data_IF_429552905724
#
_entry.id   IF_429552905724
#
_cell.length_a   1.000
_cell.length_b   1.000
_cell.length_c   1.000
_cell.angle_alpha   90.00
_cell.angle_beta   90.00
_cell.angle_gamma   90.00
#
_symmetry.space_group_name_H-M   'P 1'
#
loop_
_entity.id
_entity.type
_entity.pdbx_description
1 polymer ?
#
# COMPACT_ATOMS: atom_id res chain seq x y z
N UNK A 1 4.28 39.00 -25.72
CA UNK A 1 5.55 38.34 -24.55
C UNK A 1 4.74 37.08 -24.56
N UNK A 2 5.34 35.97 -24.64
CA UNK A 2 4.94 34.54 -24.57
C UNK A 2 5.39 33.79 -23.32
N UNK A 3 4.59 34.33 -22.48
CA UNK A 3 4.55 33.61 -21.38
C UNK A 3 4.75 32.12 -21.41
N UNK A 4 6.20 31.02 -20.80
CA UNK A 4 6.47 29.89 -21.08
C UNK A 4 5.11 29.01 -20.53
N UNK A 5 4.72 28.18 -20.75
CA UNK A 5 3.57 27.29 -19.85
C UNK A 5 4.29 26.77 -18.59
N UNK A 6 4.04 26.79 -17.51
CA UNK A 6 4.86 26.25 -15.92
C UNK A 6 3.80 25.11 -15.82
N UNK A 7 4.60 23.91 -15.98
CA UNK A 7 4.59 22.88 -15.45
C UNK A 7 3.85 22.48 -13.94
N UNK A 8 2.90 21.91 -13.62
CA UNK A 8 2.22 22.19 -12.10
C UNK A 8 2.82 21.22 -11.02
N UNK A 9 3.02 21.49 -10.05
CA UNK A 9 3.82 21.10 -9.19
C UNK A 9 3.73 19.55 -9.24
N UNK A 10 2.54 18.84 -9.32
CA UNK A 10 1.82 17.31 -9.35
C UNK A 10 2.38 16.63 -10.88
N UNK A 11 2.68 17.29 -11.74
CA UNK A 11 2.96 17.08 -12.97
C UNK A 11 4.98 17.20 -12.55
N UNK A 12 5.38 17.51 -12.44
CA UNK A 12 6.52 17.36 -11.69
C UNK A 12 6.58 16.68 -10.80
N UNK A 13 5.76 16.09 -9.98
CA UNK A 13 6.13 14.97 -8.86
C UNK A 13 5.99 13.85 -9.66
N UNK A 14 5.19 13.66 -10.49
CA UNK A 14 4.18 12.68 -11.12
C UNK A 14 5.72 12.26 -12.48
N UNK A 15 6.25 13.09 -12.96
CA UNK A 15 7.74 12.82 -14.05
C UNK A 15 8.61 12.52 -12.66
N UNK A 16 8.82 13.17 -11.65
CA UNK A 16 10.02 12.36 -11.02
C UNK A 16 9.87 11.20 -10.15
N UNK A 17 8.13 10.93 -10.12
CA UNK A 17 8.13 9.17 -9.93
C UNK A 17 8.36 8.35 -10.94
N UNK A 18 7.62 8.60 -12.23
CA UNK A 18 8.46 8.31 -13.57
C UNK A 18 9.72 7.67 -13.57
N UNK A 19 10.53 8.76 -13.34
CA UNK A 19 11.77 9.01 -13.47
C UNK A 19 12.68 7.54 -12.04
N UNK A 20 12.15 7.79 -11.02
CA UNK A 20 12.39 7.23 -9.84
C UNK A 20 12.04 5.32 -10.18
N UNK A 21 11.01 5.44 -10.61
CA UNK A 21 10.34 4.11 -11.01
C UNK A 21 11.04 3.30 -12.16
N UNK A 22 11.35 4.26 -13.37
CA UNK A 22 12.06 4.04 -14.02
C UNK A 22 13.51 3.34 -13.89
N UNK A 23 14.35 4.14 -13.71
CA UNK A 23 15.78 4.23 -12.77
C UNK A 23 15.48 2.54 -11.79
N UNK A 24 14.45 2.29 -11.07
CA UNK A 24 14.21 0.94 -10.46
C UNK A 24 14.46 -0.04 -11.60
N UNK A 25 13.17 -0.14 -12.16
CA UNK A 25 13.37 -1.27 -13.55
C UNK A 25 14.38 -1.16 -14.43
N UNK A 26 15.44 -0.74 -14.45
CA UNK A 26 17.01 -0.53 -15.17
C UNK A 26 17.85 -1.82 -14.32
N UNK A 27 17.23 -1.84 -12.66
CA UNK A 27 18.14 -2.57 -11.73
C UNK A 27 17.53 -4.00 -11.86
N UNK A 28 18.33 -5.31 -11.86
CA UNK A 28 17.70 -6.44 -11.54
C UNK A 28 16.92 -6.88 -10.69
N UNK A 29 17.47 -5.58 -9.75
CA UNK A 29 16.34 -6.76 -8.54
C UNK A 29 14.48 -5.99 -8.29
N UNK A 30 14.78 -5.18 -9.46
CA UNK A 30 13.18 -4.31 -9.40
C UNK A 30 12.48 -4.77 -10.63
N UNK A 31 13.02 -5.60 -11.57
CA UNK A 31 12.35 -6.00 -12.54
C UNK A 31 10.97 -6.34 -12.78
N UNK A 32 10.65 -5.65 -13.59
CA UNK A 32 8.50 -6.05 -14.03
C UNK A 32 7.99 -5.84 -13.17
N UNK A 33 7.30 -6.59 -12.56
CA UNK A 33 6.09 -6.50 -11.46
C UNK A 33 6.27 -7.27 -10.65
N UNK A 34 7.76 -7.51 -10.46
CA UNK A 34 8.04 -8.51 -9.32
C UNK A 34 7.60 -7.44 -7.77
N UNK A 35 7.82 -8.20 -6.61
CA UNK A 35 7.26 -7.76 -5.79
C UNK A 35 8.56 -6.45 -4.86
N UNK A 36 9.34 -6.49 -5.31
CA UNK A 36 9.95 -5.08 -4.97
C UNK A 36 9.87 -3.89 -5.49
N UNK A 37 9.88 -4.26 -6.94
CA UNK A 37 9.04 -3.37 -7.67
C UNK A 37 7.66 -2.53 -6.95
N UNK A 38 6.70 -3.55 -6.95
CA UNK A 38 5.57 -3.18 -6.59
C UNK A 38 5.24 -2.45 -5.33
N UNK A 39 6.61 -3.04 -4.21
CA UNK A 39 6.79 -2.01 -2.87
C UNK A 39 7.23 -0.81 -3.10
N UNK A 40 8.07 -0.51 -3.84
CA UNK A 40 8.39 1.16 -4.33
C UNK A 40 7.63 1.62 -4.67
N UNK A 41 6.98 1.12 -5.86
CA UNK A 41 5.73 1.64 -6.67
C UNK A 41 4.53 2.40 -5.37
N UNK A 42 4.22 1.20 -4.49
CA UNK A 42 3.63 1.52 -3.28
C UNK A 42 3.91 2.90 -2.72
N UNK A 43 5.26 3.10 -2.64
CA UNK A 43 5.78 3.82 -1.32
C UNK A 43 5.76 5.39 -2.53
N UNK A 44 5.79 5.17 -3.91
CA UNK A 44 5.83 6.33 -4.72
C UNK A 44 4.41 6.95 -4.68
N UNK A 45 3.15 5.82 -4.93
CA UNK A 45 1.77 6.05 -5.14
C UNK A 45 1.52 6.79 -3.20
N UNK A 46 1.64 6.68 -2.27
CA UNK A 46 1.50 6.76 -1.02
C UNK A 46 1.89 8.19 -0.97
N UNK A 47 3.09 8.80 -1.51
CA UNK A 47 3.68 9.78 -1.73
C UNK A 47 2.94 11.06 -2.24
N UNK A 48 3.25 10.42 -3.83
CA UNK A 48 2.79 11.27 -4.96
C UNK A 48 1.36 11.65 -4.98
N UNK A 49 0.74 9.71 -5.47
CA UNK A 49 -0.98 10.22 -4.85
C UNK A 49 -1.54 10.83 -3.62
N UNK A 50 -0.97 10.50 -2.61
CA UNK A 50 -1.55 11.09 -1.12
C UNK A 50 -1.20 12.57 -1.39
N UNK A 51 -0.05 12.96 -1.46
CA UNK A 51 0.43 14.57 -1.18
C UNK A 51 -0.42 15.44 -2.34
N UNK A 52 -0.54 14.68 -3.71
CA UNK A 52 -1.80 14.81 -4.77
C UNK A 52 -3.15 15.06 -3.88
N UNK A 53 -3.50 13.97 -3.65
CA UNK A 53 -4.97 14.01 -2.88
C UNK A 53 -4.90 15.04 -1.87
N UNK A 54 -4.24 15.08 -1.23
CA UNK A 54 -4.53 16.64 -0.28
C UNK A 54 -4.15 17.92 -0.76
N UNK A 55 -3.76 17.82 -1.79
CA UNK A 55 -3.28 19.38 -2.51
C UNK A 55 -4.91 19.67 -3.07
N UNK A 56 -5.29 18.34 -3.31
CA UNK A 56 -6.51 18.58 -4.22
C UNK A 56 -8.30 19.51 -3.51
N UNK A 57 -7.78 18.22 -2.46
CA UNK A 57 -9.07 18.75 -1.06
C UNK A 57 -8.40 20.02 -0.40
N UNK A 58 -7.61 20.52 -0.54
CA UNK A 58 -7.53 22.19 0.09
C UNK A 58 -8.35 22.70 -0.93
N UNK A 59 -9.03 22.97 -1.90
CA UNK A 59 -9.81 24.34 -2.49
C UNK A 59 -11.73 23.93 -2.27
N UNK A 60 -11.54 25.17 -1.80
CA UNK A 60 -12.99 25.03 -1.44
C UNK A 60 -13.84 24.78 -2.63
N UNK A 61 -14.30 23.73 -3.05
CA UNK A 61 -15.29 22.91 -3.96
C UNK A 61 -16.25 21.81 -3.25
N UNK A 62 -17.60 22.09 -4.65
CA UNK A 62 -18.23 20.48 -4.48
C UNK A 62 -17.54 19.81 -4.01
N UNK A 63 -17.81 19.04 -2.91
CA UNK A 63 -17.40 17.58 -2.71
C UNK A 63 -17.23 16.30 -3.79
N UNK A 64 -17.69 16.10 -4.21
CA UNK A 64 -17.77 15.68 -5.20
C UNK A 64 -16.70 15.80 -6.25
N UNK A 65 -16.54 16.53 -6.32
CA UNK A 65 -15.44 16.97 -7.30
C UNK A 65 -13.71 17.21 -6.98
N UNK A 66 -14.59 17.57 -5.26
CA UNK A 66 -12.90 17.33 -4.57
C UNK A 66 -12.56 15.72 -4.56
N UNK A 67 -13.45 15.22 -4.17
CA UNK A 67 -12.97 13.82 -4.28
C UNK A 67 -12.35 13.07 -5.60
N UNK A 68 -13.31 13.43 -6.50
CA UNK A 68 -12.96 12.85 -7.99
C UNK A 68 -11.64 13.17 -8.20
N UNK A 69 -11.04 14.44 -7.78
CA UNK A 69 -9.89 15.40 -8.21
C UNK A 69 -8.91 14.60 -7.27
N UNK A 70 -9.02 14.56 -6.28
CA UNK A 70 -8.05 13.39 -5.35
C UNK A 70 -7.82 11.94 -5.51
N UNK A 71 -8.92 11.09 -6.01
CA UNK A 71 -9.10 9.60 -6.61
C UNK A 71 -8.69 10.04 -7.93
N UNK A 72 -8.42 10.82 -8.90
CA UNK A 72 -7.81 11.42 -9.94
C UNK A 72 -6.61 11.21 -10.22
N UNK A 73 -5.76 11.96 -9.14
CA UNK A 73 -4.45 12.08 -8.70
C UNK A 73 -3.47 10.56 -8.26
N UNK A 74 -4.18 10.03 -7.04
CA UNK A 74 -4.20 9.26 -6.78
C UNK A 74 -3.91 8.13 -8.12
N UNK A 75 -5.14 7.67 -8.52
CA UNK A 75 -5.20 7.13 -9.87
C UNK A 75 -4.10 7.26 -10.97
N UNK A 76 -3.84 8.75 -10.92
CA UNK A 76 -2.92 8.96 -12.30
C UNK A 76 -1.28 8.69 -11.69
N UNK A 77 -0.89 9.09 -10.29
CA UNK A 77 0.35 8.07 -9.77
C UNK A 77 0.13 6.30 -10.00
N UNK A 78 -0.83 5.93 -9.52
CA UNK A 78 -0.69 4.21 -9.69
C UNK A 78 -0.59 4.22 -11.75
N UNK A 79 -1.37 4.84 -12.53
CA UNK A 79 -1.29 4.24 -13.36
C UNK A 79 0.38 4.52 -14.63
N UNK A 80 0.90 6.16 -13.74
CA UNK A 80 2.39 5.31 -14.10
C UNK A 80 2.57 4.39 -13.64
N UNK A 81 3.04 4.35 -12.12
CA UNK A 81 3.63 3.03 -11.73
C UNK A 81 3.23 1.82 -12.51
N UNK A 82 1.88 1.55 -12.68
CA UNK A 82 1.45 0.29 -13.22
C UNK A 82 2.07 0.18 -14.76
N UNK A 83 1.68 1.09 -15.71
CA UNK A 83 2.33 1.45 -16.97
C UNK A 83 3.84 1.11 -17.33
N UNK A 84 4.82 1.80 -16.19
CA UNK A 84 5.63 1.82 -16.84
C UNK A 84 6.56 0.03 -16.70
N UNK A 85 6.46 -0.58 -15.60
CA UNK A 85 6.67 -1.99 -15.85
C UNK A 85 5.70 -3.00 -16.88
N UNK A 86 4.60 -2.20 -17.25
CA UNK A 86 4.08 -3.11 -18.19
C UNK A 86 4.67 -2.93 -19.51
N UNK A 87 5.14 -1.73 -20.04
CA UNK A 87 6.16 -1.47 -20.84
C UNK A 87 7.21 -2.21 -20.93
N UNK A 88 7.84 -2.29 -20.21
CA UNK A 88 9.36 -2.85 -19.74
C UNK A 88 9.36 -4.26 -20.12
N UNK A 89 8.00 -5.42 -19.95
CA UNK A 89 7.78 -6.57 -19.78
C UNK A 89 7.52 -6.68 -21.45
N UNK A 90 6.95 -5.80 -22.06
CA UNK A 90 6.94 -5.86 -23.76
C UNK A 90 8.33 -5.53 -24.58
N UNK A 91 9.18 -4.94 -23.61
CA UNK A 91 10.50 -5.21 -24.29
C UNK A 91 11.46 -6.37 -23.92
N UNK A 92 11.48 -7.13 -22.71
CA UNK A 92 12.28 -7.78 -22.35
C UNK A 92 11.48 -9.60 -22.33
N UNK A 93 10.17 -9.61 -22.08
CA UNK A 93 9.76 -10.81 -21.76
C UNK A 93 10.09 -11.52 -20.33
N UNK A 94 8.43 -11.62 -19.49
CA UNK A 94 8.59 -12.22 -18.58
C UNK A 94 8.09 -13.34 -17.89
N UNK A 95 8.14 -14.65 -17.13
CA UNK A 95 7.26 -15.73 -17.02
C UNK A 95 6.30 -15.60 -16.45
N UNK A 96 6.03 -14.36 -15.92
CA UNK A 96 4.69 -14.34 -15.01
C UNK A 96 4.16 -13.13 -15.03
N UNK A 97 3.21 -12.37 -15.78
CA UNK A 97 2.83 -11.22 -15.75
C UNK A 97 1.54 -11.38 -14.83
N UNK A 98 1.03 -12.33 -14.64
CA UNK A 98 -0.21 -12.67 -13.75
C UNK A 98 -0.16 -12.40 -12.63
N UNK A 99 0.84 -12.82 -12.10
CA UNK A 99 1.52 -13.00 -10.48
C UNK A 99 1.81 -11.41 -10.08
N UNK A 100 2.73 -11.18 -11.14
CA UNK A 100 2.76 -9.46 -11.17
C UNK A 100 2.01 -8.81 -11.46
N UNK A 101 0.74 -8.58 -11.58
CA UNK A 101 -0.28 -8.05 -11.76
C UNK A 101 -0.87 -7.78 -10.70
N UNK A 102 -1.07 -9.49 -9.85
CA UNK A 102 -2.04 -9.54 -8.55
C UNK A 102 -1.06 -8.59 -7.60
N UNK A 103 0.32 -8.71 -7.47
CA UNK A 103 1.26 -8.10 -6.60
C UNK A 103 1.15 -6.83 -6.67
N UNK A 104 0.59 -6.19 -7.77
CA UNK A 104 0.45 -4.65 -8.03
C UNK A 104 -0.76 -4.16 -7.50
N UNK A 105 -1.77 -5.13 -7.93
CA UNK A 105 -3.50 -4.95 -6.98
C UNK A 105 -3.43 -4.88 -5.71
N UNK A 106 -2.49 -6.05 -4.59
CA UNK A 106 -2.68 -6.25 -3.53
C UNK A 106 -1.86 -5.31 -2.61
N UNK A 107 -0.34 -4.93 -3.62
CA UNK A 107 0.10 -3.66 -2.73
C UNK A 107 -0.27 -2.16 -3.35
N UNK A 108 0.23 -2.02 -4.46
CA UNK A 108 -0.11 -0.07 -4.91
C UNK A 108 -1.41 -0.35 -4.39
N UNK A 109 -2.45 -0.81 -5.15
CA UNK A 109 -3.51 -1.06 -5.59
C UNK A 109 -4.28 -0.48 -4.28
N UNK A 110 -3.95 -1.62 -3.28
CA UNK A 110 -4.87 -1.48 -1.57
C UNK A 110 -4.22 -0.42 -0.82
N UNK A 111 -3.01 0.19 -1.12
CA UNK A 111 -2.55 1.38 -0.60
C UNK A 111 -3.23 2.86 -1.53
N UNK A 112 -3.74 2.82 -2.17
CA UNK A 112 -4.02 3.77 -2.95
C UNK A 112 -5.73 4.08 -2.11
N UNK A 113 -6.08 2.66 -1.74
CA UNK A 113 -8.04 2.89 -1.19
C UNK A 113 -7.36 3.44 -0.02
N UNK A 114 -6.59 2.53 0.81
CA UNK A 114 -6.26 3.31 1.92
C UNK A 114 -5.85 4.93 2.55
N UNK A 115 -5.05 5.25 1.03
CA UNK A 115 -4.96 6.73 1.44
C UNK A 115 -5.89 7.70 0.80
N UNK A 116 -7.03 7.23 -0.01
CA UNK A 116 -7.97 7.92 -0.53
C UNK A 116 -8.87 7.88 1.10
N UNK A 117 -8.82 6.97 1.67
CA UNK A 117 -9.49 6.94 3.21
C UNK A 117 -8.89 7.80 4.05
N UNK A 118 -7.79 7.53 4.72
CA UNK A 118 -6.83 8.71 5.37
C UNK A 118 -7.26 10.21 4.95
N UNK A 119 -7.11 10.40 3.48
CA UNK A 119 -6.89 11.71 3.01
C UNK A 119 -8.39 12.33 3.34
N UNK A 120 -9.59 11.34 3.30
CA UNK A 120 -10.91 12.21 3.48
C UNK A 120 -11.66 11.74 5.17
N UNK A 121 -10.64 11.15 6.09
CA UNK A 121 -11.31 10.91 7.20
C UNK A 121 -10.73 12.36 7.92
N UNK A 122 -9.29 12.78 7.24
CA UNK A 122 -8.66 13.68 7.80
C UNK A 122 -8.97 15.34 7.30
N UNK A 123 -9.91 15.34 5.60
CA UNK A 123 -10.10 16.51 5.94
C UNK A 123 -11.78 16.77 6.49
N UNK A 124 -12.89 15.36 6.89
CA UNK A 124 -13.62 15.36 7.20
C UNK A 124 -13.68 15.78 9.09
N UNK A 125 -12.03 15.77 9.43
CA UNK A 125 -12.34 16.19 10.65
C UNK A 125 -11.65 17.51 10.45
N UNK A 126 -12.12 17.80 9.71
CA UNK A 126 -11.30 20.00 9.31
C UNK A 126 -10.07 19.84 9.38
N UNK A 127 -8.61 19.24 9.41
CA UNK A 127 -7.70 18.95 9.53
C UNK A 127 -7.20 20.10 8.85
N UNK A 128 -6.13 21.16 8.92
CA UNK A 128 -5.58 22.19 7.84
C UNK A 128 -4.73 21.15 6.89
N UNK A 129 -4.13 21.65 5.77
CA UNK A 129 -3.31 21.57 4.60
C UNK A 129 -2.14 20.91 5.05
N UNK A 130 -1.31 21.08 5.84
CA UNK A 130 -0.22 21.46 6.54
C UNK A 130 -0.02 19.83 7.79
N UNK A 131 -1.46 20.04 8.68
CA UNK A 131 -1.40 19.09 9.53
C UNK A 131 -2.24 17.87 8.97
N UNK A 132 -2.83 17.93 7.67
CA UNK A 132 -2.86 16.37 6.74
C UNK A 132 -2.05 16.05 6.34
N UNK A 133 -1.04 16.67 5.46
CA UNK A 133 0.57 16.52 5.12
C UNK A 133 1.17 15.84 6.04
N UNK A 134 1.37 16.23 6.99
CA UNK A 134 2.36 15.52 8.91
C UNK A 134 1.95 14.29 9.25
N UNK A 135 0.31 14.11 9.36
CA UNK A 135 -0.26 13.17 9.82
C UNK A 135 -0.17 12.06 8.73
N UNK A 136 0.12 12.17 7.28
CA UNK A 136 0.21 11.27 6.14
C UNK A 136 1.65 10.74 6.51
N UNK A 137 2.46 11.89 6.78
CA UNK A 137 4.27 11.23 6.60
C UNK A 137 4.05 10.61 7.75
N UNK A 138 3.72 10.70 8.73
CA UNK A 138 3.53 9.98 9.90
C UNK A 138 2.77 8.85 9.71
N UNK A 139 1.82 8.57 8.98
CA UNK A 139 1.55 7.17 8.66
C UNK A 139 2.41 6.39 8.24
N UNK A 140 2.75 7.41 6.78
CA UNK A 140 3.44 6.47 5.79
C UNK A 140 5.15 5.46 6.78
N UNK A 141 5.29 6.73 7.38
CA UNK A 141 7.21 6.79 8.06
C UNK A 141 6.50 5.21 9.46
N UNK A 142 5.22 5.32 10.50
CA UNK A 142 5.03 4.27 11.39
C UNK A 142 4.76 2.73 10.23
N UNK A 143 4.37 3.12 9.10
CA UNK A 143 3.84 1.95 8.66
C UNK A 143 5.37 1.67 7.93
N UNK A 144 6.03 1.76 7.41
CA UNK A 144 7.31 1.73 7.26
C UNK A 144 8.19 1.15 8.25
N UNK A 145 8.57 1.75 9.78
CA UNK A 145 8.91 1.71 10.64
C UNK A 145 8.09 0.19 11.26
N UNK A 146 7.08 -0.12 11.12
CA UNK A 146 6.85 -1.16 11.67
C UNK A 146 6.94 -2.41 10.43
N UNK A 147 6.98 -1.98 9.09
CA UNK A 147 7.54 -3.04 8.14
C UNK A 147 8.97 -3.38 8.75
N UNK A 148 9.94 -2.41 8.98
CA UNK A 148 11.27 -2.28 8.85
C UNK A 148 12.10 -3.12 10.81
N UNK A 149 10.86 -3.31 11.72
CA UNK A 149 11.27 -3.78 12.70
C UNK A 149 10.46 -5.02 12.97
N UNK A 150 9.64 -5.13 12.13
CA UNK A 150 9.32 -6.81 11.72
C UNK A 150 10.37 -7.47 10.70
N UNK A 151 10.89 -6.92 10.28
CA UNK A 151 11.54 -6.94 9.13
C UNK A 151 13.18 -7.55 10.21
N UNK A 152 13.69 -6.56 11.22
CA UNK A 152 14.99 -6.68 11.63
C UNK A 152 14.69 -7.54 13.16
N UNK A 153 13.09 -7.48 13.94
CA UNK A 153 13.30 -8.42 14.97
C UNK A 153 11.92 -9.39 15.04
N UNK A 154 11.77 -9.98 13.66
CA UNK A 154 10.68 -10.96 13.45
C UNK A 154 12.27 -12.27 13.46
N UNK A 155 12.04 -12.66 14.08
CA UNK A 155 13.72 -13.89 14.19
C UNK A 155 13.49 -15.07 13.03
N UNK A 156 14.61 -14.00 11.83
CA UNK A 156 14.41 -14.45 10.72
C UNK A 156 15.64 -14.54 9.92
N UNK A 157 16.73 -14.48 10.09
CA UNK A 157 17.94 -14.37 8.91
C UNK A 157 17.95 -15.21 7.97
N UNK A 158 16.57 -16.34 7.58
CA UNK A 158 15.98 -17.20 7.05
C UNK A 158 14.28 -17.29 6.36
N UNK A 159 13.58 -16.37 7.30
CA UNK A 159 12.41 -16.42 7.20
C UNK A 159 11.55 -15.61 6.20
N UNK A 160 10.61 -15.86 5.25
CA UNK A 160 8.72 -15.42 4.86
C UNK A 160 8.66 -14.19 6.03
N UNK A 161 8.36 -13.25 5.80
CA UNK A 161 7.39 -12.17 6.26
C UNK A 161 6.01 -12.21 6.06
N UNK A 162 5.15 -12.31 7.25
CA UNK A 162 3.85 -12.82 7.17
C UNK A 162 2.77 -11.74 7.14
N UNK A 163 3.38 -9.83 6.37
CA UNK A 163 2.91 -9.34 5.71
C UNK A 163 3.42 -9.04 4.08
N UNK A 164 4.70 -9.86 3.86
CA UNK A 164 5.29 -9.63 2.61
C UNK A 164 5.53 -11.08 2.27
N UNK A 165 4.47 -12.16 2.17
CA UNK A 165 5.44 -13.51 2.40
C UNK A 165 6.52 -13.23 1.44
N UNK A 166 7.71 -13.64 1.89
CA UNK A 166 9.06 -13.26 1.29
C UNK A 166 10.68 -13.98 1.68
N UNK A 167 11.04 -14.50 1.29
CA UNK A 167 12.41 -14.81 1.26
C UNK A 167 12.95 -14.07 -0.04
N UNK A 168 14.28 -13.38 -0.45
CA UNK A 168 15.19 -14.09 -1.10
C UNK A 168 16.37 -14.63 -0.86
N UNK A 169 16.15 -15.88 -1.69
CA UNK A 169 17.05 -16.80 -2.04
C UNK A 169 18.36 -16.28 -2.16
N UNK A 170 19.84 -17.04 -2.32
CA UNK A 170 20.60 -16.42 -2.31
C UNK A 170 20.80 -16.67 -3.88
N UNK A 171 19.97 -17.53 -4.46
CA UNK A 171 19.72 -18.08 -5.76
C UNK A 171 18.20 -17.44 -6.46
N UNK A 172 18.26 -16.71 -7.30
CA UNK A 172 16.98 -16.11 -7.66
C UNK A 172 15.84 -16.85 -8.58
N UNK A 173 15.65 -18.26 -8.32
CA UNK A 173 14.70 -19.15 -9.48
C UNK A 173 13.43 -19.41 -8.53
N UNK A 174 13.16 -19.26 -7.43
CA UNK A 174 12.28 -19.82 -6.68
C UNK A 174 10.80 -18.94 -6.83
N UNK A 175 9.83 -19.12 -7.40
CA UNK A 175 8.22 -18.85 -7.41
C UNK A 175 7.96 -18.57 -5.92
N UNK A 176 7.65 -17.62 -5.74
CA UNK A 176 6.82 -17.03 -4.78
C UNK A 176 5.32 -16.92 -5.10
N UNK A 177 4.79 -18.14 -4.10
CA UNK A 177 3.01 -18.25 -4.02
C UNK A 177 2.88 -16.90 -3.13
N UNK A 178 1.28 -16.31 -3.69
CA UNK A 178 0.53 -15.45 -2.80
C UNK A 178 0.05 -16.34 -2.27
N UNK A 179 0.19 -15.95 -0.56
CA UNK A 179 -0.13 -17.05 0.29
C UNK A 179 -1.47 -16.48 1.26
N UNK A 180 -2.58 -17.65 1.58
CA UNK A 180 -3.10 -16.83 2.83
C UNK A 180 -3.02 -15.64 3.65
N UNK A 181 -1.49 -15.39 4.86
CA UNK A 181 -1.67 -14.14 5.51
C UNK A 181 -1.25 -13.06 4.75
N UNK A 182 -0.83 -13.45 3.45
CA UNK A 182 -0.60 -11.70 2.87
C UNK A 182 -1.79 -11.29 2.17
N UNK A 183 -2.70 -12.31 2.25
CA UNK A 183 -4.72 -12.13 1.70
C UNK A 183 -4.89 -11.56 2.77
N UNK A 184 -5.06 -12.16 3.83
CA UNK A 184 -5.79 -11.78 4.84
C UNK A 184 -5.19 -10.31 5.45
N UNK A 185 -3.98 -10.16 5.02
CA UNK A 185 -3.39 -8.63 6.19
C UNK A 185 -3.94 -7.95 4.77
N UNK A 186 -3.71 -7.80 3.59
CA UNK A 186 -4.83 -6.98 2.51
C UNK A 186 -6.11 -7.06 2.72
N UNK A 187 -6.91 -7.90 3.27
CA UNK A 187 -8.51 -7.59 3.63
C UNK A 187 -8.88 -7.06 4.38
N UNK A 188 -7.64 -6.82 5.89
CA UNK A 188 -7.57 -5.95 6.25
C UNK A 188 -7.40 -4.58 6.24
N UNK A 189 -6.61 -4.31 5.71
CA UNK A 189 -5.92 -3.22 5.50
C UNK A 189 -7.32 -2.65 4.19
N UNK A 190 -8.04 -3.55 3.29
CA UNK A 190 -9.06 -2.68 2.90
C UNK A 190 -10.32 -2.55 3.98
N UNK A 191 -10.78 -3.11 4.26
CA UNK A 191 -11.45 -2.98 5.65
C UNK A 191 -11.28 -1.90 6.50
N UNK A 192 -9.78 -1.64 6.74
CA UNK A 192 -9.47 -0.10 7.08
C UNK A 192 -9.99 1.06 6.38
N UNK A 193 -9.53 0.36 4.93
CA UNK A 193 -9.86 1.68 4.19
C UNK A 193 -11.08 2.15 3.96
N UNK A 194 -11.91 0.86 3.44
CA UNK A 194 -13.39 1.20 3.63
C UNK A 194 -14.42 1.60 4.41
N UNK A 195 -13.69 1.44 5.91
CA UNK A 195 -13.97 2.11 7.10
C UNK A 195 -13.90 3.69 7.04
N UNK A 196 -12.51 3.88 6.37
CA UNK A 196 -12.43 5.40 6.99
C UNK A 196 -12.84 6.12 5.02
N UNK A 197 -12.86 5.86 4.01
CA UNK A 197 -13.73 5.92 3.49
C UNK A 197 -15.54 6.49 3.77
N UNK A 198 -15.98 5.48 4.65
CA UNK A 198 -17.48 5.08 4.84
C UNK A 198 -17.20 6.09 6.04
N UNK A 199 -16.19 6.49 7.41
CA UNK A 199 -16.57 7.62 8.30
C UNK A 199 -16.35 8.65 8.00
N UNK A 200 -15.05 8.97 6.88
CA UNK A 200 -14.95 10.59 6.03
C UNK A 200 -15.84 11.16 5.08
N UNK A 201 -16.13 10.20 3.86
CA UNK A 201 -17.49 10.78 3.57
C UNK A 201 -19.11 10.65 4.45
N UNK A 202 -19.24 9.71 4.96
CA UNK A 202 -20.28 10.21 5.74
C UNK A 202 -20.68 11.45 7.00
N UNK A 203 -19.23 11.63 7.30
CA UNK A 203 -18.87 12.83 8.30
C UNK A 203 -19.19 14.09 7.25
N UNK A 204 -18.46 14.14 5.85
CA UNK A 204 -18.30 14.93 5.25
C UNK A 204 -19.74 15.51 4.02
N UNK A 205 -20.62 14.06 4.12
CA UNK A 205 -21.95 14.44 3.08
C UNK A 205 -22.86 14.81 4.29
N UNK A 206 -22.81 14.69 5.34
CA UNK A 206 -23.87 14.61 6.76
C UNK A 206 -24.56 13.33 6.83
N UNK A 207 -24.37 12.04 6.29
CA UNK A 207 -25.39 11.08 6.32
C UNK A 207 -24.51 10.23 7.47
N UNK A 208 -25.84 9.84 8.35
CA UNK A 208 -25.83 8.92 9.11
C UNK A 208 -25.44 7.49 8.96
N UNK A 209 -26.16 7.20 8.01
CA UNK A 209 -25.82 5.50 7.44
C UNK A 209 -24.38 4.94 7.01
N UNK A 210 -23.12 6.35 6.19
CA UNK A 210 -22.27 5.64 6.42
C UNK A 210 -21.33 5.99 6.96
N UNK A 211 -21.51 6.71 8.07
CA UNK A 211 -20.84 6.84 9.28
C UNK A 211 -20.74 5.96 10.28
N UNK A 212 -22.09 5.29 10.42
CA UNK A 212 -22.28 4.12 11.07
C UNK A 212 -21.55 3.31 10.63
N UNK A 213 -21.81 2.59 9.35
CA UNK A 213 -21.07 1.46 8.80
C UNK A 213 -19.60 1.81 8.61
N UNK A 214 -19.36 2.82 8.86
CA UNK A 214 -17.27 3.13 8.55
C UNK A 214 -17.09 2.71 10.40
N UNK A 215 -17.67 2.88 11.25
CA UNK A 215 -17.30 2.66 12.66
C UNK A 215 -17.90 1.31 12.88
N UNK A 216 -18.43 0.48 12.27
CA UNK A 216 -18.48 -0.53 12.34
C UNK A 216 -17.31 -1.20 11.64
N UNK A 217 -17.06 -0.71 10.41
CA UNK A 217 -16.26 -1.55 9.84
C UNK A 217 -14.62 -1.13 10.19
N UNK A 218 -14.71 -0.24 11.30
CA UNK A 218 -13.48 0.19 12.21
C UNK A 218 -13.55 -0.99 13.38
N UNK A 219 -14.84 -1.41 13.60
CA UNK A 219 -14.39 -2.07 15.10
C UNK A 219 -14.73 -3.43 14.38
N UNK A 220 -14.66 -4.13 13.28
CA UNK A 220 -14.54 -5.12 12.61
C UNK A 220 -13.29 -5.61 12.41
N UNK A 221 -12.36 -4.25 11.92
CA UNK A 221 -10.98 -4.32 11.80
C UNK A 221 -10.21 -4.62 12.74
N UNK A 222 -10.61 -4.03 14.08
CA UNK A 222 -10.17 -4.05 15.43
C UNK A 222 -10.09 -5.36 15.92
N UNK A 223 -11.11 -5.78 16.01
CA UNK A 223 -11.87 -7.13 16.18
C UNK A 223 -10.38 -8.41 15.39
N UNK A 224 -10.82 -8.20 14.07
CA UNK A 224 -9.70 -9.18 13.36
C UNK A 224 -8.48 -9.22 13.98
N UNK A 225 -7.69 -8.41 14.40
CA UNK A 225 -6.49 -8.36 15.16
C UNK A 225 -6.14 -8.99 16.55
N UNK A 226 -7.82 -8.98 17.32
CA UNK A 226 -7.64 -9.34 18.72
C UNK A 226 -8.25 -11.24 18.05
N UNK A 227 -8.65 -11.30 17.31
CA UNK A 227 -9.09 -12.47 16.73
C UNK A 227 -7.84 -13.07 16.08
N UNK A 228 -6.70 -12.83 15.41
CA UNK A 228 -5.51 -13.35 15.17
C UNK A 228 -4.71 -13.75 16.18
N UNK A 229 -4.43 -12.88 17.09
CA UNK A 229 -3.73 -12.88 18.06
C UNK A 229 -4.52 -13.88 19.22
N UNK A 230 -5.88 -14.16 19.49
CA UNK A 230 -6.12 -15.35 19.76
C UNK A 230 -6.28 -17.03 19.28
N UNK A 231 -6.61 -17.03 17.93
CA UNK A 231 -6.19 -18.15 17.34
C UNK A 231 -4.79 -18.56 17.68
N UNK A 232 -3.47 -18.41 18.08
CA UNK A 232 -2.04 -18.23 17.43
C UNK A 232 -1.52 -18.05 16.19
N UNK A 233 -2.37 -17.76 15.00
CA UNK A 233 -2.12 -16.88 14.22
C UNK A 233 -1.40 -15.67 14.67
N UNK A 234 -0.55 -15.57 15.42
CA UNK A 234 0.56 -14.76 15.45
C UNK A 234 1.27 -14.65 14.34
N UNK A 235 0.96 -12.90 13.65
CA UNK A 235 1.55 -12.18 12.45
C UNK A 235 2.91 -12.72 12.62
N UNK A 236 3.61 -12.98 13.44
CA UNK A 236 4.94 -12.59 14.03
C UNK A 236 5.66 -13.93 14.10
N UNK A 237 4.63 -15.40 14.05
CA UNK A 237 5.69 -16.83 14.57
C UNK A 237 5.36 -17.50 12.95
N UNK A 238 6.00 -17.70 12.56
CA UNK A 238 6.28 -18.83 11.36
C UNK A 238 5.85 -20.03 11.59
N UNK A 239 5.07 -20.70 10.36
CA UNK A 239 4.47 -21.89 10.62
C UNK A 239 6.16 -23.16 11.12
N UNK A 240 6.98 -22.98 10.56
CA UNK A 240 8.45 -23.89 10.50
C UNK A 240 8.82 -23.74 11.96
N UNK A 241 8.55 -22.60 12.68
CA UNK A 241 8.97 -22.78 14.20
C UNK A 241 8.26 -23.94 15.36
N UNK A 242 7.06 -24.03 14.71
CA UNK A 242 6.70 -25.43 14.73
C UNK A 242 7.32 -26.69 15.30
N UNK A 243 8.08 -27.21 13.79
CA UNK A 243 8.73 -28.05 13.63
C UNK A 243 10.00 -28.27 13.96
N UNK A 244 10.49 -26.88 13.90
CA UNK A 244 12.32 -27.18 14.50
C UNK A 244 12.24 -27.49 15.95
N UNK A 245 11.56 -27.12 17.14
CA UNK A 245 11.18 -27.50 18.15
C UNK A 245 11.21 -29.32 18.17
N UNK A 246 11.17 -29.98 17.29
CA UNK A 246 11.08 -31.30 18.32
C UNK A 246 12.30 -32.42 17.15
N UNK A 247 14.21 -31.92 17.43
CA UNK A 247 14.57 -32.59 16.82
C UNK A 247 14.98 -34.05 17.20
N UNK A 248 14.26 -34.83 18.35
CA UNK A 248 14.07 -35.86 18.62
C UNK A 248 13.73 -36.60 18.30
N UNK A 249 13.04 -36.98 16.91
CA UNK A 249 12.14 -38.22 16.71
C UNK A 249 11.91 -38.97 15.33
N UNK A 250 13.21 -38.25 14.67
CA UNK A 250 13.68 -39.20 13.35
C UNK A 250 15.30 -39.72 13.23
N UNK A 251 15.67 -40.59 14.53
CA UNK A 251 16.70 -41.74 14.36
C UNK A 251 16.21 -42.49 15.04
N UNK A 252 15.46 -43.88 14.95
CA UNK A 252 15.45 -44.99 15.41
C UNK A 252 15.15 -45.65 14.30
#
# INVERSE_FOLDING_TARGET
MNARPRMSPFALALLAQALVLGWLLSQPLYWAFHFEYALAANLAVLLVGGAGAIGALSHPRPLFSEIARAGGRILASLAIAFVLPLLAQVVVGSCDVGEGIAWFALIPGVGSVLVLGEVLCLRALGASRRRMLILHVLVILGAALVMGARAYFGLSFRLYNVFLGYWPGVLYDEFVPIELPILIARAQALLLATGLIALGGGIVLRRHLPRIAGVALLALFALSFVQAARVGIHPWRAPWQRNWASPSRAVT
#
